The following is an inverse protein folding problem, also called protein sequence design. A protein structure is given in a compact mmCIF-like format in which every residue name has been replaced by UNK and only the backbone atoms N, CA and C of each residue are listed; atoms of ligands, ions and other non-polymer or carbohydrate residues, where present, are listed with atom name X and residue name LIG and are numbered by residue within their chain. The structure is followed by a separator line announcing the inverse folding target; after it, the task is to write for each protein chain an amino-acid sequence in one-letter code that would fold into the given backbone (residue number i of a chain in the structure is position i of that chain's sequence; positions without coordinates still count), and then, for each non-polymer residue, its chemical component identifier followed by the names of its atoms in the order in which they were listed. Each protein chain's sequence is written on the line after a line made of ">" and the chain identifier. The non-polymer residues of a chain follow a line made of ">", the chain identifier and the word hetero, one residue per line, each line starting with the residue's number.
data_IF_722339836008
#
_entry.id   IF_722339836008
#
_cell.length_a   1.000
_cell.length_b   1.000
_cell.length_c   1.000
_cell.angle_alpha   90.00
_cell.angle_beta   90.00
_cell.angle_gamma   90.00
#
_symmetry.space_group_name_H-M   'P 1'
#
loop_
_entity.id
_entity.type
_entity.pdbx_description
1 polymer ?
#
# COMPACT_ATOMS: atom_id res chain seq x y z
N UNK A 1 1.94 -62.62 -16.27
CA UNK A 1 2.37 -62.12 -14.88
C UNK A 1 2.27 -60.48 -15.27
N UNK A 2 1.23 -60.04 -14.92
CA UNK A 2 0.44 -58.42 -15.39
C UNK A 2 1.66 -57.30 -15.30
N UNK A 3 1.29 -56.21 -16.02
CA UNK A 3 1.49 -54.91 -16.15
C UNK A 3 1.64 -54.00 -14.87
N UNK A 4 2.96 -53.42 -14.90
CA UNK A 4 2.56 -52.33 -13.74
C UNK A 4 2.58 -51.14 -14.47
N UNK A 5 1.86 -49.97 -14.80
CA UNK A 5 1.96 -48.80 -15.50
C UNK A 5 1.34 -47.93 -14.32
N UNK A 6 1.56 -46.96 -13.48
CA UNK A 6 0.91 -46.30 -12.38
C UNK A 6 1.22 -44.58 -13.33
N UNK A 7 0.34 -44.04 -13.90
CA UNK A 7 0.42 -42.92 -14.33
C UNK A 7 0.16 -42.17 -13.25
N UNK A 8 0.93 -41.35 -12.59
CA UNK A 8 0.94 -40.38 -11.73
C UNK A 8 0.09 -39.27 -12.28
N UNK A 9 -1.14 -38.62 -11.59
CA UNK A 9 -2.46 -38.05 -11.79
C UNK A 9 -1.29 -36.63 -11.33
N UNK A 10 -0.53 -35.73 -12.21
CA UNK A 10 0.00 -34.42 -11.96
C UNK A 10 -1.37 -33.48 -12.13
N UNK A 11 -1.94 -33.32 -10.98
CA UNK A 11 -2.93 -32.02 -11.18
C UNK A 11 -2.28 -30.88 -10.40
N UNK A 12 -2.25 -29.81 -10.77
CA UNK A 12 -1.55 -28.70 -10.22
C UNK A 12 -2.50 -28.47 -9.10
N UNK A 13 -1.88 -27.89 -8.15
CA UNK A 13 -2.44 -28.22 -6.60
C UNK A 13 -3.80 -26.35 -6.54
N UNK A 14 -4.26 -27.04 -6.89
CA UNK A 14 -5.66 -25.69 -6.61
C UNK A 14 -5.59 -24.96 -5.70
N UNK A 15 -5.13 -23.39 -5.64
CA UNK A 15 -4.49 -22.41 -5.27
C UNK A 15 -6.15 -21.88 -4.19
N UNK A 16 -6.75 -22.49 -2.77
CA UNK A 16 -8.04 -22.22 -2.64
C UNK A 16 -8.08 -20.28 -1.92
N UNK A 17 -8.17 -19.66 -3.39
CA UNK A 17 -8.11 -18.23 -2.86
C UNK A 17 -9.05 -17.78 -1.39
N UNK A 18 -9.00 -18.12 -0.26
CA UNK A 18 -10.16 -17.76 1.21
C UNK A 18 -10.27 -16.52 1.57
N UNK A 19 -11.36 -16.12 1.23
CA UNK A 19 -12.01 -14.79 1.91
C UNK A 19 -12.42 -14.80 2.99
N UNK A 20 -11.61 -13.74 3.94
CA UNK A 20 -12.10 -12.91 5.04
C UNK A 20 -13.14 -12.30 4.90
N UNK A 21 -13.97 -11.88 6.15
CA UNK A 21 -14.99 -10.81 6.20
C UNK A 21 -13.90 -10.25 7.28
N UNK A 22 -14.03 -8.56 7.06
CA UNK A 22 -13.96 -7.59 7.88
C UNK A 22 -15.17 -6.80 8.14
N UNK A 23 -15.79 -6.61 9.77
CA UNK A 23 -16.55 -5.97 10.42
C UNK A 23 -16.45 -4.87 10.50
N UNK A 24 -17.01 -4.07 9.66
CA UNK A 24 -16.46 -2.31 9.92
C UNK A 24 -16.89 -1.24 10.42
N UNK A 25 -17.39 -1.95 11.80
CA UNK A 25 -17.94 -1.09 13.00
C UNK A 25 -16.87 -1.85 14.08
N UNK A 26 -15.71 -2.69 13.59
CA UNK A 26 -14.55 -3.02 14.56
C UNK A 26 -13.53 -1.76 14.17
N UNK A 27 -13.53 -0.81 14.02
CA UNK A 27 -12.77 0.42 13.42
C UNK A 27 -11.06 -0.01 13.74
N UNK A 28 -10.60 -0.68 14.66
CA UNK A 28 -9.28 -0.95 15.46
C UNK A 28 -9.01 -1.69 13.86
N UNK A 29 -9.85 -2.56 14.07
CA UNK A 29 -9.45 -4.22 13.12
C UNK A 29 -9.62 -3.86 11.67
N UNK A 30 -10.38 -2.76 11.27
CA UNK A 30 -10.34 -2.17 9.77
C UNK A 30 -8.96 -1.46 9.35
N UNK A 31 -8.59 -0.88 10.76
CA UNK A 31 -6.98 0.16 10.71
C UNK A 31 -5.79 -1.29 10.44
N UNK A 32 -5.97 -2.17 11.41
CA UNK A 32 -4.74 -3.09 11.69
C UNK A 32 -4.77 -4.07 10.24
N UNK A 33 -6.13 -4.48 9.84
CA UNK A 33 -5.67 -4.87 7.84
C UNK A 33 -5.15 -3.79 7.25
N UNK A 34 -5.61 -2.46 7.22
CA UNK A 34 -4.87 -1.70 6.14
C UNK A 34 -3.90 -1.41 6.13
N UNK A 35 -3.16 -1.35 7.53
CA UNK A 35 -1.76 -1.16 7.80
C UNK A 35 -1.15 -2.35 7.25
N UNK A 36 -1.88 -4.06 7.60
CA UNK A 36 -0.79 -4.52 6.83
C UNK A 36 -0.60 -5.36 5.27
N UNK A 37 -1.93 -4.38 4.75
CA UNK A 37 -1.76 -4.45 3.75
C UNK A 37 -0.85 -3.82 3.02
N UNK A 38 -0.64 -2.02 3.64
CA UNK A 38 0.49 -1.40 2.99
C UNK A 38 1.69 -2.09 3.67
N UNK A 39 2.04 -2.51 4.96
CA UNK A 39 3.15 -3.00 5.49
C UNK A 39 3.62 -4.17 4.44
N UNK A 40 2.78 -5.07 3.25
CA UNK A 40 3.22 -6.15 2.84
C UNK A 40 3.28 -5.80 1.43
N UNK A 41 3.20 -4.57 1.08
CA UNK A 41 3.22 -3.93 -0.22
C UNK A 41 4.91 -3.80 -0.67
N UNK A 42 5.01 -3.69 -1.92
CA UNK A 42 6.58 -3.29 -2.29
C UNK A 42 6.63 -2.32 -1.70
N UNK A 43 7.97 -2.31 -1.83
CA UNK A 43 8.70 -0.92 -0.69
C UNK A 43 8.27 0.53 -2.21
N UNK A 44 9.03 0.02 -3.38
CA UNK A 44 8.58 0.39 -4.36
C UNK A 44 7.44 1.50 -4.35
N UNK A 45 6.49 0.34 -4.17
CA UNK A 45 5.13 0.85 -4.39
C UNK A 45 4.21 1.52 -3.56
N UNK A 46 5.02 1.35 -2.10
CA UNK A 46 4.68 2.46 -1.00
C UNK A 46 5.27 3.90 -1.09
N UNK A 47 6.35 4.05 -1.71
CA UNK A 47 6.74 5.18 -2.25
C UNK A 47 6.41 5.99 -3.14
N UNK A 48 5.33 5.51 -4.09
CA UNK A 48 4.97 5.95 -5.49
C UNK A 48 3.64 6.03 -4.82
N UNK A 49 3.02 5.52 -4.03
CA UNK A 49 2.04 5.80 -3.64
C UNK A 49 1.71 6.96 -2.57
N UNK A 50 3.07 7.26 -1.35
CA UNK A 50 3.24 8.18 -0.18
C UNK A 50 3.96 9.31 -0.88
N UNK A 51 4.50 9.15 -2.54
CA UNK A 51 5.09 10.62 -2.72
C UNK A 51 3.87 10.91 -3.80
N UNK A 52 3.16 10.55 -4.22
CA UNK A 52 1.99 10.98 -4.87
C UNK A 52 0.76 11.87 -4.45
N UNK A 53 0.34 10.84 -2.72
CA UNK A 53 -0.48 11.49 -2.43
C UNK A 53 -0.29 12.92 -1.41
N UNK A 54 1.69 12.81 -0.89
CA UNK A 54 1.99 14.06 -0.13
C UNK A 54 2.08 15.22 -1.34
N UNK A 55 2.50 15.28 -2.38
CA UNK A 55 2.74 15.84 -3.44
C UNK A 55 1.44 16.47 -4.20
N UNK A 56 0.17 15.67 -4.11
CA UNK A 56 -1.09 16.06 -4.44
C UNK A 56 -1.82 16.96 -3.32
N UNK A 57 -1.55 16.27 -2.43
CA UNK A 57 -1.66 16.99 -0.36
C UNK A 57 -1.28 18.61 -0.73
N UNK A 58 0.18 18.68 -1.26
CA UNK A 58 1.10 19.50 -0.90
C UNK A 58 0.44 20.76 -1.83
N UNK A 59 0.42 20.45 -3.34
CA UNK A 59 -0.16 21.33 -4.42
C UNK A 59 -1.51 21.78 -4.13
N UNK A 60 -2.34 21.11 -3.59
CA UNK A 60 -3.44 21.23 -3.28
C UNK A 60 -4.01 22.67 -2.33
N UNK A 61 -3.10 22.01 -1.32
CA UNK A 61 -2.64 23.13 0.05
C UNK A 61 -1.88 24.53 -0.33
N UNK A 62 -1.39 24.62 -1.31
CA UNK A 62 -0.60 25.56 -1.87
C UNK A 62 -1.56 26.38 -2.73
N UNK A 63 -2.38 25.69 -3.37
CA UNK A 63 -3.63 26.44 -4.50
C UNK A 63 -4.72 27.15 -3.51
N UNK A 64 -5.10 26.76 -2.17
CA UNK A 64 -5.80 26.73 -1.61
C UNK A 64 -5.79 27.91 -0.30
N UNK A 65 -4.11 27.71 0.17
CA UNK A 65 -3.98 28.85 1.11
C UNK A 65 -2.47 28.96 0.62
N UNK A 66 -2.18 30.26 -0.36
CA UNK A 66 -0.56 30.74 -1.39
C UNK A 66 -0.13 30.73 0.47
N UNK A 67 -0.17 31.56 0.99
CA UNK A 67 1.05 31.51 2.50
C UNK A 67 0.83 30.71 3.39
N UNK A 68 0.63 29.42 3.15
CA UNK A 68 0.98 28.35 4.49
C UNK A 68 2.24 27.77 4.03
N UNK A 69 3.33 28.22 3.17
CA UNK A 69 4.74 27.74 3.05
C UNK A 69 5.50 27.58 4.05
N UNK A 70 5.00 28.29 5.48
CA UNK A 70 6.04 28.34 6.62
C UNK A 70 5.55 27.78 7.32
N UNK A 71 4.40 26.77 7.56
CA UNK A 71 4.33 26.00 8.87
C UNK A 71 4.07 24.28 8.22
N UNK A 72 4.31 23.45 9.26
CA UNK A 72 3.61 22.33 8.86
C UNK A 72 1.61 21.82 8.61
N UNK A 73 1.57 21.63 7.64
CA UNK A 73 0.28 21.54 7.31
C UNK A 73 -0.49 20.76 8.70
N UNK A 74 -1.89 21.03 8.82
CA UNK A 74 -2.60 20.33 9.85
C UNK A 74 -2.61 18.93 9.92
N UNK A 75 -2.64 18.29 8.50
CA UNK A 75 -2.66 16.82 7.93
C UNK A 75 -1.78 15.75 8.53
N UNK A 76 -0.65 16.90 8.83
CA UNK A 76 0.88 16.45 9.22
C UNK A 76 1.12 15.55 10.39
N UNK A 77 1.04 13.95 10.99
CA UNK A 77 1.23 13.38 11.84
C UNK A 77 2.21 13.79 12.29
N UNK A 78 2.02 15.11 13.44
CA UNK A 78 3.05 16.04 14.05
C UNK A 78 3.27 14.58 15.52
N UNK A 79 2.66 13.48 16.11
CA UNK A 79 2.83 12.85 17.09
C UNK A 79 3.72 11.56 16.52
N UNK A 80 4.08 10.99 15.10
CA UNK A 80 4.81 10.45 14.94
C UNK A 80 6.18 10.94 14.27
N UNK A 81 6.39 11.57 13.49
CA UNK A 81 7.11 12.16 12.84
C UNK A 81 8.02 13.50 13.70
N UNK A 82 7.40 14.09 15.01
CA UNK A 82 8.06 15.12 15.15
C UNK A 82 6.95 16.61 14.91
N UNK A 83 7.63 17.83 15.65
CA UNK A 83 7.24 18.74 15.16
C UNK A 83 8.08 19.79 14.42
N UNK A 84 9.41 19.24 13.84
CA UNK A 84 10.11 19.51 13.30
C UNK A 84 9.91 19.34 11.70
N UNK A 85 10.32 20.05 10.93
CA UNK A 85 9.97 20.21 9.30
C UNK A 85 10.65 19.10 8.58
N UNK A 86 11.57 18.16 9.32
CA UNK A 86 12.52 17.44 8.61
C UNK A 86 12.12 16.24 8.01
N UNK A 87 11.43 15.47 8.54
CA UNK A 87 10.72 14.77 8.16
C UNK A 87 9.63 15.40 6.64
N UNK A 88 8.69 16.45 7.55
CA UNK A 88 8.32 16.69 6.21
C UNK A 88 8.70 17.23 4.49
N UNK A 89 9.94 17.78 5.12
CA UNK A 89 10.77 18.32 4.00
C UNK A 89 11.85 16.99 2.89
N UNK A 90 11.57 15.85 4.06
CA UNK A 90 12.72 14.80 3.10
C UNK A 90 11.79 13.48 2.96
N UNK A 91 10.06 13.95 2.65
CA UNK A 91 9.27 12.91 2.65
C UNK A 91 9.65 11.95 1.88
N UNK A 92 10.63 12.57 0.49
CA UNK A 92 10.72 10.90 -0.72
C UNK A 92 11.51 9.92 0.11
N UNK A 93 12.64 10.46 1.43
CA UNK A 93 13.33 9.45 1.87
C UNK A 93 13.01 9.19 3.32
N UNK A 94 12.01 8.96 3.43
CA UNK A 94 11.45 7.94 4.95
C UNK A 94 11.70 6.65 4.37
N UNK A 95 12.07 6.01 5.68
CA UNK A 95 12.24 4.47 5.85
C UNK A 95 10.15 3.84 5.38
N UNK A 96 10.47 3.01 4.15
CA UNK A 96 9.57 2.12 4.64
C UNK A 96 8.47 2.28 5.76
N UNK A 97 8.70 1.91 6.65
CA UNK A 97 8.05 1.84 8.03
C UNK A 97 6.95 3.21 8.55
N UNK A 98 7.57 4.33 8.15
CA UNK A 98 7.41 5.79 8.28
C UNK A 98 6.59 5.63 7.08
N UNK A 99 7.01 5.77 5.77
CA UNK A 99 6.06 5.22 4.70
C UNK A 99 4.42 5.00 4.62
N UNK A 100 4.68 3.77 5.39
CA UNK A 100 3.33 2.87 5.40
C UNK A 100 2.49 3.97 6.65
N UNK A 101 3.33 4.34 7.25
CA UNK A 101 2.12 5.50 8.75
C UNK A 101 1.70 6.37 8.45
N UNK A 102 2.42 7.41 7.24
CA UNK A 102 1.86 8.34 6.67
C UNK A 102 1.09 8.16 5.70
N UNK A 103 0.68 7.00 4.50
CA UNK A 103 -0.06 6.65 4.00
C UNK A 103 -1.53 6.34 4.62
N UNK A 104 -1.31 5.28 5.70
CA UNK A 104 -2.27 4.74 6.75
C UNK A 104 -3.15 6.28 7.33
N UNK A 105 -2.61 6.99 7.27
CA UNK A 105 -2.79 8.37 8.07
C UNK A 105 -3.63 9.25 7.11
N UNK A 106 -3.22 9.71 5.82
CA UNK A 106 -3.86 10.29 5.12
C UNK A 106 -5.10 9.62 4.66
N UNK A 107 -4.81 8.69 4.47
CA UNK A 107 -6.28 7.66 4.23
C UNK A 107 -7.17 7.62 5.35
N UNK A 108 -6.46 7.76 6.55
CA UNK A 108 -7.91 7.75 7.70
C UNK A 108 -7.97 9.25 8.01
N UNK A 109 -7.97 10.13 7.64
CA UNK A 109 -8.35 11.82 7.25
C UNK A 109 -9.35 11.75 6.16
N UNK A 110 -8.88 11.41 4.88
CA UNK A 110 -9.94 11.08 3.77
C UNK A 110 -11.00 10.60 4.24
N UNK A 111 -11.04 9.20 5.13
CA UNK A 111 -12.48 8.59 5.76
C UNK A 111 -12.89 9.43 6.44
N UNK A 112 -12.97 10.64 6.76
CA UNK A 112 -13.60 11.15 8.23
C UNK A 112 -14.84 11.99 7.26
N UNK A 113 -15.76 11.94 7.83
CA UNK A 113 -16.34 13.08 7.48
C UNK A 113 -16.16 14.45 7.12
N UNK A 114 -16.38 15.55 5.97
CA UNK A 114 -15.74 16.68 6.21
C UNK A 114 -15.30 17.44 7.11
N UNK A 115 -16.87 17.85 8.34
CA UNK A 115 -16.62 18.32 9.57
C UNK A 115 -15.86 18.20 10.51
N UNK A 116 -15.09 17.04 10.09
CA UNK A 116 -14.07 16.16 11.25
C UNK A 116 -12.44 16.10 10.67
N UNK A 117 -12.64 16.66 9.29
CA UNK A 117 -11.21 16.98 8.50
C UNK A 117 -10.63 17.90 8.91
N UNK A 118 -9.43 17.89 9.39
CA UNK A 118 -8.61 19.39 9.05
C UNK A 118 -9.27 20.28 7.83
N UNK A 119 -8.74 21.28 8.37
CA UNK A 119 -9.11 22.70 7.97
C UNK A 119 -8.10 22.32 6.29
N UNK A 120 -6.95 22.24 6.05
CA UNK A 120 -6.35 22.09 4.77
C UNK A 120 -6.54 21.04 4.20
N UNK A 121 -6.93 19.96 4.35
CA UNK A 121 -7.22 18.69 4.23
C UNK A 121 -9.00 18.82 3.58
N UNK A 122 -9.31 19.63 4.17
CA UNK A 122 -11.12 19.58 3.66
C UNK A 122 -11.33 20.42 2.81
N UNK A 123 -10.21 21.42 2.44
CA UNK A 123 -9.80 22.46 1.40
C UNK A 123 -9.62 21.69 -0.17
N UNK A 124 -8.25 20.45 0.53
CA UNK A 124 -8.10 19.67 -0.90
C UNK A 124 -8.95 18.96 -1.65
N UNK A 125 -10.42 18.78 -1.07
CA UNK A 125 -11.16 17.66 -1.04
C UNK A 125 -11.13 16.71 -2.06
N UNK A 126 -9.83 16.26 -1.42
CA UNK A 126 -9.45 14.88 -1.68
C UNK A 126 -10.42 13.75 -1.27
N UNK A 127 -10.71 12.84 -1.76
CA UNK A 127 -11.69 11.52 -1.70
C UNK A 127 -10.83 10.41 -2.25
N UNK A 128 -11.42 9.19 -1.24
CA UNK A 128 -10.95 7.62 -1.30
C UNK A 128 -10.62 7.46 -2.98
N UNK A 129 -11.46 8.10 -3.89
CA UNK A 129 -12.05 7.40 -5.20
C UNK A 129 -10.37 8.45 -5.77
N UNK A 130 -10.29 9.64 -5.61
CA UNK A 130 -9.02 10.50 -6.02
C UNK A 130 -7.25 9.93 -5.23
N UNK A 131 -8.02 9.15 -4.33
CA UNK A 131 -6.67 8.74 -3.82
C UNK A 131 -5.72 7.24 -4.09
N UNK A 132 -6.76 6.57 -4.40
CA UNK A 132 -7.03 5.32 -5.67
C UNK A 132 -6.72 5.46 -6.73
N UNK A 133 -7.06 6.66 -7.41
CA UNK A 133 -6.25 7.23 -8.99
C UNK A 133 -4.87 8.09 -8.87
N UNK A 134 -4.78 8.10 -7.95
CA UNK A 134 -3.34 8.92 -7.27
C UNK A 134 -2.48 7.43 -7.41
N UNK A 135 -2.59 6.76 -6.57
CA UNK A 135 -1.79 4.95 -5.93
C UNK A 135 -1.47 4.75 -7.18
N UNK A 136 -2.63 4.65 -8.46
CA UNK A 136 -2.65 3.89 -9.77
C UNK A 136 -1.91 4.33 -10.69
N UNK A 137 -2.11 5.59 -10.24
CA UNK A 137 -1.74 6.43 -12.06
C UNK A 137 -0.52 6.68 -12.30
N UNK A 138 0.38 6.67 -11.68
CA UNK A 138 2.01 6.58 -11.71
C UNK A 138 2.98 5.15 -12.02
N UNK A 139 1.70 4.31 -12.13
CA UNK A 139 2.19 2.96 -12.29
C UNK A 139 2.10 2.34 -13.36
N UNK A 140 3.35 1.80 -13.78
CA UNK A 140 3.55 1.64 -15.22
C UNK A 140 2.01 0.53 -15.64
N UNK A 141 1.82 0.81 -16.60
CA UNK A 141 0.40 -0.47 -17.14
C UNK A 141 0.80 -1.85 -16.54
N UNK A 142 2.11 -1.84 -16.93
CA UNK A 142 2.96 -3.37 -16.88
C UNK A 142 2.88 -3.97 -15.60
N UNK A 143 2.92 -2.88 -14.38
CA UNK A 143 2.77 -3.37 -13.22
C UNK A 143 1.07 -3.25 -12.82
N UNK A 144 0.38 -2.63 -13.31
CA UNK A 144 -1.08 -2.49 -12.93
C UNK A 144 -1.36 -4.44 -13.73
N UNK A 145 -0.65 -5.10 -14.24
CA UNK A 145 -0.74 -6.32 -14.91
C UNK A 145 -0.38 -7.71 -13.52
N UNK A 146 -0.16 -6.98 -12.96
CA UNK A 146 -0.07 -8.01 -11.16
C UNK A 146 -1.19 -8.13 -10.49
N UNK A 147 -2.22 -9.18 -11.08
CA UNK A 147 -3.26 -9.27 -10.50
C UNK A 147 -2.95 -9.29 -8.95
N UNK A 148 -2.16 -9.94 -8.41
CA UNK A 148 -2.15 -10.10 -6.73
C UNK A 148 -1.41 -8.59 -6.10
N UNK A 149 -1.14 -7.37 -6.27
CA UNK A 149 -0.12 -6.17 -6.07
C UNK A 149 -1.24 -5.36 -6.26
N UNK A 150 -2.36 -5.60 -7.04
CA UNK A 150 -3.58 -4.47 -6.99
C UNK A 150 -3.91 -5.27 -6.39
N UNK A 151 -4.60 -6.85 -6.15
CA UNK A 151 -5.70 -7.31 -4.91
C UNK A 151 -4.97 -6.59 -3.80
N UNK A 152 -4.29 -6.46 -3.04
CA UNK A 152 -4.17 -5.84 -2.20
C UNK A 152 -4.53 -4.50 -1.80
N UNK A 153 -4.61 -3.18 -2.72
CA UNK A 153 -4.31 -2.08 -2.81
C UNK A 153 -5.82 -2.02 -2.59
N UNK A 154 -6.12 -2.65 -4.17
CA UNK A 154 -8.01 -2.47 -4.01
C UNK A 154 -8.44 -3.01 -3.34
N UNK A 155 -8.09 -4.32 -2.15
CA UNK A 155 -9.13 -4.23 -0.55
C UNK A 155 -8.83 -3.33 -0.17
N UNK A 156 -7.81 -2.65 0.37
CA UNK A 156 -7.87 -1.61 1.36
C UNK A 156 -8.67 -0.33 0.69
N UNK A 157 -8.62 0.14 -0.26
CA UNK A 157 -9.77 0.74 -1.22
C UNK A 157 -10.81 0.31 -1.14
N UNK A 158 -11.41 -0.91 -1.33
CA UNK A 158 -12.89 -1.13 -1.49
C UNK A 158 -12.97 -1.32 0.33
N UNK A 159 -12.47 -1.19 1.30
CA UNK A 159 -12.72 -1.51 2.61
C UNK A 159 -12.50 0.17 3.48
N UNK A 160 -11.58 1.09 2.88
CA UNK A 160 -11.52 2.40 3.07
C UNK A 160 -13.46 3.08 2.28
N UNK A 161 -13.83 2.27 1.42
CA UNK A 161 -14.88 3.41 0.79
C UNK A 161 -16.23 2.57 1.80
N UNK A 162 -16.41 1.78 2.44
CA UNK A 162 -16.92 1.10 3.48
C UNK A 162 -17.01 1.73 4.30
N UNK A 163 -15.75 2.07 4.83
CA UNK A 163 -15.59 2.64 5.96
C UNK A 163 -15.85 3.83 5.94
N UNK A 164 -15.85 4.90 5.09
CA UNK A 164 -16.38 6.08 4.82
C UNK A 164 -17.55 6.26 4.77
N UNK A 165 -18.35 5.44 4.59
CA UNK A 165 -19.76 5.26 4.49
C UNK A 165 -20.17 4.75 5.32
N UNK A 166 -19.79 4.04 6.48
CA UNK A 166 -19.93 3.86 7.93
C UNK A 166 -19.95 4.93 8.73
N UNK A 167 -18.85 6.01 8.64
CA UNK A 167 -18.51 6.83 9.05
C UNK A 167 -19.33 7.80 9.44
N UNK A 168 -19.75 7.56 8.08
CA UNK A 168 -21.14 9.00 8.00
C UNK A 168 -22.30 8.72 7.92
N UNK A 169 -22.76 7.53 8.52
CA UNK A 169 -24.24 6.91 9.06
C UNK A 169 -24.78 6.03 7.68
N UNK A 170 -24.10 5.72 6.82
CA UNK A 170 -24.84 5.12 5.67
C UNK A 170 -25.12 3.79 5.51
N UNK A 171 -24.30 3.22 6.35
CA UNK A 171 -23.71 1.74 6.44
C UNK A 171 -23.99 1.53 8.10
N UNK A 172 -24.34 0.28 8.34
CA UNK A 172 -24.16 -0.72 9.40
C UNK A 172 -22.79 -0.98 9.96
N UNK A 173 -22.94 -0.96 11.82
CA UNK A 173 -21.95 -1.23 12.15
C UNK A 173 -21.42 -2.69 11.88
N UNK A 174 -22.10 -3.32 11.47
CA UNK A 174 -22.45 -5.12 11.56
C UNK A 174 -22.29 -5.72 10.07
N UNK A 175 -21.74 -4.56 9.37
CA UNK A 175 -21.18 -4.71 7.69
C UNK A 175 -20.16 -4.98 7.68
N UNK A 176 -20.56 -6.66 7.13
CA UNK A 176 -18.82 -7.69 6.19
C UNK A 176 -18.24 -7.16 5.31
N UNK A 177 -17.10 -6.66 5.23
CA UNK A 177 -16.68 -6.78 3.58
C UNK A 177 -15.58 -7.90 3.83
N UNK A 178 -15.56 -8.96 2.38
CA UNK A 178 -14.80 -9.99 2.31
C UNK A 178 -13.76 -9.95 1.33
N UNK A 179 -12.67 -10.01 1.82
CA UNK A 179 -10.93 -9.70 1.35
C UNK A 179 -10.43 -11.14 1.34
N UNK A 180 -9.48 -10.78 0.67
CA UNK A 180 -8.51 -12.04 0.11
C UNK A 180 -7.66 -12.31 1.28
N UNK A 181 -7.34 -13.38 1.78
CA UNK A 181 -6.60 -13.20 3.04
C UNK A 181 -4.78 -13.73 2.94
N UNK A 182 -5.17 -14.44 1.28
CA UNK A 182 -3.56 -14.79 0.68
C UNK A 182 -2.68 -14.11 0.08
N UNK A 183 -3.28 -12.22 0.13
CA UNK A 183 -2.37 -11.37 -0.23
C UNK A 183 -1.58 -11.08 0.72
N UNK A 184 -1.53 -11.50 1.81
CA UNK A 184 -0.35 -11.53 2.96
C UNK A 184 0.55 -12.42 2.88
N UNK A 185 1.01 -13.60 1.93
CA UNK A 185 1.94 -14.21 1.91
C UNK A 185 2.85 -14.10 0.43
N UNK A 186 2.18 -13.27 -0.13
CA UNK A 186 3.85 -12.80 -1.83
C UNK A 186 3.90 -11.28 -2.07
N UNK A 187 5.23 -11.28 -1.63
CA UNK A 187 6.05 -10.59 -1.90
C UNK A 187 7.38 -10.09 -0.99
N UNK A 188 8.12 -11.47 -1.83
CA UNK A 188 9.00 -11.15 -1.56
C UNK A 188 10.26 -12.26 -2.27
N UNK A 189 10.08 -11.46 -3.47
CA UNK A 189 11.34 -12.10 -4.83
C UNK A 189 12.23 -10.99 -5.00
N UNK A 190 13.33 -10.25 -4.08
CA UNK A 190 14.78 -9.95 -4.36
C UNK A 190 15.67 -11.28 -4.52
N UNK A 191 15.51 -11.65 -5.44
CA UNK A 191 16.59 -12.44 -5.87
C UNK A 191 16.77 -12.24 -7.77
N UNK A 192 17.37 -10.77 -8.00
CA UNK A 192 18.23 -10.59 -8.76
C UNK A 192 19.43 -11.46 -9.08
N UNK A 193 18.99 -12.69 -9.76
CA UNK A 193 20.39 -13.20 -10.38
C UNK A 193 21.31 -12.81 -11.11
N UNK A 194 22.33 -12.43 -10.56
CA UNK A 194 23.62 -11.82 -10.66
C UNK A 194 23.83 -13.12 -10.99
N UNK A 195 24.32 -12.93 -12.60
CA UNK A 195 24.72 -13.85 -13.57
C UNK A 195 26.55 -13.48 -13.38
N UNK A 196 26.99 -14.21 -12.52
CA UNK A 196 28.83 -14.52 -11.92
C UNK A 196 29.11 -15.17 -13.43
N UNK A 197 29.42 -14.29 -14.20
CA UNK A 197 30.11 -14.40 -15.46
C UNK A 197 31.80 -15.07 -15.06
N UNK A 198 32.22 -16.45 -15.09
CA UNK A 198 33.59 -17.16 -14.76
C UNK A 198 34.18 -16.68 -16.14
N UNK A 199 35.28 -15.60 -15.79
CA UNK A 199 36.36 -15.52 -17.03
C UNK A 199 37.73 -14.80 -16.36
N UNK A 200 38.28 -16.02 -15.78
CA UNK A 200 39.88 -16.02 -16.11
C UNK A 200 40.53 -16.84 -14.89
N UNK A 201 41.07 -17.91 -16.00
CA UNK A 201 42.50 -18.28 -15.94
C UNK A 201 42.79 -18.46 -14.34
N UNK A 202 43.49 -19.55 -14.31
CA UNK A 202 44.46 -20.09 -13.52
C UNK A 202 45.57 -21.23 -13.85
N UNK A 203 45.98 -21.31 -14.95
CA UNK A 203 47.18 -22.33 -15.17
C UNK A 203 47.82 -23.22 -14.00
N UNK A 204 47.36 -24.56 -13.76
CA UNK A 204 48.63 -25.09 -12.90
C UNK A 204 49.69 -25.79 -13.25
N UNK A 205 50.59 -25.17 -13.05
CA UNK A 205 52.27 -26.03 -13.25
C UNK A 205 51.83 -27.30 -13.16
N UNK A 206 53.08 -28.10 -14.34
CA UNK A 206 53.30 -29.41 -14.01
C UNK A 206 54.67 -29.14 -12.99
N UNK A 207 54.67 -30.21 -12.49
CA UNK A 207 55.99 -30.71 -12.08
C UNK A 207 55.42 -32.73 -11.86
N UNK A 208 56.75 -33.69 -12.31
CA UNK A 208 57.86 -33.17 -12.44
C UNK A 208 58.38 -34.15 -14.12
#
# INVERSE_FOLDING_TARGET
>A
MGRHDKTIDDEPPVSVSYMVGIIIGKTDRVWDFIHRRFQNCEDTLCERICNAWVEALVLKTQSAYPDAGDELPDWWPTDHFGSDKTDYMHYQELPKEKRVYLICHILKMTVQPLAKQPLTMAACKLNVTQLKELAFGDLDPSAIISDEKNALINDVFRVAGILKDYLAGRRDAGTEVFVNKNADCVLSNDEEPTVLSPAATWQSRGVP
#
